data_IF_486173104115
#
_entry.id   IF_486173104115
#
_cell.length_a   1.000
_cell.length_b   1.000
_cell.length_c   1.000
_cell.angle_alpha   90.00
_cell.angle_beta   90.00
_cell.angle_gamma   90.00
#
_symmetry.space_group_name_H-M   'P 1'
#
loop_
_entity.id
_entity.type
_entity.pdbx_description
1 polymer ?
#
# COMPACT_ATOMS: atom_id res chain seq x y z
N UNK A 1 -18.54 2.76 26.81
CA UNK A 1 -18.04 1.77 25.51
C UNK A 1 -18.30 2.33 24.25
N UNK A 2 -16.65 2.59 23.82
CA UNK A 2 -15.98 3.25 22.68
C UNK A 2 -16.44 2.18 21.91
N UNK A 3 -16.90 1.97 20.80
CA UNK A 3 -17.11 1.63 20.02
C UNK A 3 -15.85 1.96 18.91
N UNK A 4 -15.01 1.07 18.84
CA UNK A 4 -13.98 0.78 18.32
C UNK A 4 -14.41 0.18 16.96
N UNK A 5 -14.87 0.57 15.85
CA UNK A 5 -14.74 0.13 14.56
C UNK A 5 -13.55 -0.20 14.25
N UNK A 6 -12.90 -1.33 14.59
CA UNK A 6 -11.28 -1.70 14.17
C UNK A 6 -11.54 -2.11 12.50
N UNK A 7 -11.50 -0.50 11.47
CA UNK A 7 -11.18 -0.99 10.15
C UNK A 7 -10.55 -2.20 10.40
N UNK A 8 -11.15 -3.33 9.75
CA UNK A 8 -9.59 -4.18 9.02
C UNK A 8 -9.55 -3.28 7.70
N UNK A 9 -7.85 -2.83 8.59
CA UNK A 9 -7.09 -2.46 7.51
C UNK A 9 -6.42 -3.76 6.84
N UNK A 10 -6.72 -4.10 5.32
CA UNK A 10 -6.24 -5.19 4.93
C UNK A 10 -5.70 -6.28 5.50
N UNK A 11 -5.70 -7.52 6.17
CA UNK A 11 -4.78 -8.13 7.48
C UNK A 11 -3.55 -8.00 7.00
N UNK A 12 -3.04 -7.37 7.08
CA UNK A 12 -1.42 -6.80 6.54
C UNK A 12 -0.47 -8.16 6.42
N UNK A 13 -0.93 -9.01 5.38
CA UNK A 13 -1.01 -10.95 5.34
C UNK A 13 0.60 -10.98 4.83
N UNK A 14 1.65 -10.86 5.96
CA UNK A 14 3.06 -10.67 5.47
C UNK A 14 2.98 -12.24 4.91
N UNK A 15 3.91 -12.19 3.47
CA UNK A 15 4.42 -13.40 2.93
C UNK A 15 5.53 -13.54 3.33
N UNK A 16 5.36 -14.83 3.80
CA UNK A 16 6.71 -15.51 4.56
C UNK A 16 7.11 -17.06 3.46
N UNK A 17 8.24 -17.01 3.44
CA UNK A 17 9.30 -17.62 2.59
C UNK A 17 9.49 -18.54 4.02
N UNK A 18 9.85 -19.85 3.17
CA UNK A 18 10.82 -20.87 4.11
C UNK A 18 11.80 -20.53 4.80
N UNK A 19 12.61 -21.02 5.42
CA UNK A 19 14.29 -20.90 5.62
C UNK A 19 14.87 -21.01 4.03
N UNK A 20 14.81 -18.73 4.16
CA UNK A 20 15.31 -18.67 3.37
C UNK A 20 16.39 -18.26 3.54
N UNK A 21 17.53 -17.99 3.08
CA UNK A 21 18.87 -17.38 2.93
C UNK A 21 19.52 -16.62 2.01
N UNK A 22 19.22 -15.45 1.90
CA UNK A 22 19.57 -14.37 0.62
C UNK A 22 20.92 -13.78 0.47
N UNK A 23 22.00 -13.80 0.21
CA UNK A 23 23.42 -12.93 -0.23
C UNK A 23 23.10 -12.15 -1.30
N UNK A 24 23.24 -11.19 -1.11
CA UNK A 24 23.48 -9.70 -2.52
C UNK A 24 25.07 -9.81 -2.23
N UNK A 25 25.87 -9.85 -3.97
CA UNK A 25 27.15 -9.37 -4.05
C UNK A 25 26.97 -8.29 -4.83
N UNK A 26 27.40 -7.07 -4.14
CA UNK A 26 26.98 -6.11 -5.13
C UNK A 26 28.46 -5.15 -5.25
N UNK A 27 28.22 -4.43 -6.62
CA UNK A 27 29.34 -4.62 -7.42
C UNK A 27 29.94 -2.47 -6.61
N UNK A 28 30.98 -2.22 -5.97
CA UNK A 28 31.31 -1.23 -5.63
C UNK A 28 32.38 -0.37 -6.38
N UNK A 29 33.06 -0.83 -7.12
CA UNK A 29 33.84 -0.72 -8.74
C UNK A 29 34.04 0.54 -8.40
N UNK A 30 35.12 1.25 -9.31
CA UNK A 30 34.96 2.93 -9.96
C UNK A 30 33.99 3.34 -11.29
N UNK A 31 34.06 1.97 -12.10
CA UNK A 31 33.04 1.73 -13.08
C UNK A 31 32.03 1.63 -12.77
N UNK A 32 31.38 1.28 -11.53
CA UNK A 32 30.20 1.54 -11.16
C UNK A 32 29.75 2.88 -10.93
N UNK A 33 30.47 3.97 -10.08
CA UNK A 33 30.76 4.66 -9.17
C UNK A 33 29.10 5.26 -8.64
N UNK A 34 29.53 6.10 -7.68
CA UNK A 34 28.57 6.69 -6.63
C UNK A 34 27.21 6.48 -6.46
N UNK A 35 26.38 7.38 -7.60
CA UNK A 35 25.52 7.20 -7.99
C UNK A 35 24.45 5.73 -8.26
N UNK A 36 25.40 4.84 -9.48
CA UNK A 36 24.72 4.00 -9.50
C UNK A 36 24.69 2.79 -8.06
N UNK A 37 26.03 2.44 -7.59
CA UNK A 37 26.09 1.80 -6.05
C UNK A 37 25.22 2.75 -5.30
N UNK A 38 24.46 3.63 -5.12
CA UNK A 38 22.86 4.38 -4.71
C UNK A 38 22.32 3.32 -5.65
N UNK A 39 21.73 3.59 -6.58
CA UNK A 39 20.72 2.63 -6.81
C UNK A 39 20.95 1.26 -6.64
N UNK A 40 21.96 0.35 -6.79
CA UNK A 40 22.25 -1.16 -5.94
C UNK A 40 21.80 -1.47 -4.83
N UNK A 41 22.20 -0.35 -3.94
CA UNK A 41 21.68 -0.26 -2.22
C UNK A 41 20.59 -0.39 -2.42
N UNK A 42 19.55 0.68 -2.87
CA UNK A 42 17.71 0.55 -2.69
C UNK A 42 17.29 -0.39 -3.89
N UNK A 43 17.93 -1.19 -4.76
CA UNK A 43 17.84 -2.44 -5.07
C UNK A 43 17.25 -3.47 -3.97
N UNK A 44 18.86 -3.81 -3.32
CA UNK A 44 18.91 -4.38 -2.26
C UNK A 44 17.76 -4.07 -1.23
N UNK A 45 17.39 -2.93 -0.96
CA UNK A 45 16.52 -3.04 0.00
C UNK A 45 14.97 -3.08 -0.11
N UNK A 46 14.45 -2.31 -1.63
CA UNK A 46 13.39 -2.73 -2.30
C UNK A 46 12.94 -4.27 -2.52
N UNK A 47 13.97 -5.04 -2.84
CA UNK A 47 13.79 -6.20 -2.91
C UNK A 47 13.15 -7.13 -1.75
N UNK A 48 14.34 -6.97 -0.72
CA UNK A 48 13.94 -7.32 0.76
C UNK A 48 12.60 -6.88 1.37
N UNK A 49 12.35 -5.53 0.76
CA UNK A 49 11.30 -4.81 1.41
C UNK A 49 9.44 -5.74 0.83
N UNK A 50 10.10 -6.26 -0.27
CA UNK A 50 8.77 -7.18 -1.31
C UNK A 50 8.50 -8.23 -0.55
N UNK A 51 9.62 -8.93 -0.16
CA UNK A 51 9.81 -10.43 0.52
C UNK A 51 8.76 -10.30 1.83
N UNK A 52 8.46 -9.08 2.61
CA UNK A 52 7.32 -8.96 3.31
C UNK A 52 8.21 -9.44 4.91
N UNK A 53 8.45 -10.56 5.13
CA UNK A 53 9.03 -11.16 6.34
C UNK A 53 10.26 -11.44 6.73
N UNK A 54 11.01 -10.34 6.89
CA UNK A 54 12.60 -10.95 7.78
C UNK A 54 12.49 -12.05 9.01
N UNK A 55 13.41 -12.62 9.35
CA UNK A 55 13.88 -13.22 10.53
C UNK A 55 14.46 -12.57 11.62
N UNK A 56 13.61 -12.64 12.61
CA UNK A 56 13.86 -11.41 14.09
C UNK A 56 14.75 -11.99 14.60
N UNK A 57 15.24 -13.67 14.98
CA UNK A 57 16.29 -14.05 15.43
C UNK A 57 17.16 -15.00 14.38
N UNK A 58 18.16 -14.61 13.85
CA UNK A 58 19.02 -15.08 13.16
C UNK A 58 19.09 -16.67 12.99
N UNK A 59 18.93 -17.07 14.29
CA UNK A 59 18.80 -18.39 14.85
C UNK A 59 17.27 -19.05 14.41
N UNK A 60 16.29 -18.40 13.47
CA UNK A 60 14.84 -18.52 13.77
C UNK A 60 14.75 -20.00 12.65
N UNK A 61 14.00 -20.81 13.02
CA UNK A 61 13.71 -21.88 11.84
C UNK A 61 12.88 -21.28 10.46
N UNK A 62 12.30 -20.46 10.42
CA UNK A 62 11.40 -19.56 9.53
C UNK A 62 11.53 -18.32 9.41
N UNK A 63 11.31 -17.81 8.02
CA UNK A 63 11.44 -16.37 7.72
C UNK A 63 13.19 -15.84 7.21
N UNK A 64 13.10 -14.74 6.27
CA UNK A 64 14.20 -14.44 5.45
C UNK A 64 15.21 -13.95 6.17
N UNK A 65 16.82 -14.69 5.85
CA UNK A 65 17.66 -13.71 6.17
C UNK A 65 18.58 -13.33 5.50
N UNK A 66 19.09 -11.80 5.48
CA UNK A 66 19.51 -11.26 4.39
C UNK A 66 20.82 -11.14 4.99
N UNK A 67 22.06 -11.29 3.92
CA UNK A 67 23.50 -10.62 4.22
C UNK A 67 23.83 -9.95 2.97
N UNK A 68 24.72 -9.06 2.80
CA UNK A 68 25.10 -8.55 1.46
C UNK A 68 26.23 -8.31 1.72
N UNK A 69 27.48 -8.03 1.07
CA UNK A 69 29.03 -8.21 0.48
C UNK A 69 28.90 -7.21 -0.85
N UNK A 70 29.29 -5.87 -0.13
CA UNK A 70 30.14 -5.33 -1.44
C UNK A 70 31.59 -5.43 -1.47
N UNK A 71 31.89 -5.39 -2.64
CA UNK A 71 33.25 -5.88 -3.23
C UNK A 71 34.09 -4.79 -4.16
N UNK A 72 35.22 -4.37 -4.45
CA UNK A 72 35.92 -3.69 -5.30
C UNK A 72 36.87 -4.28 -5.61
N UNK A 73 38.14 -3.92 -5.01
CA UNK A 73 39.74 -4.49 -5.13
C UNK A 73 40.22 -5.16 -4.27
N UNK A 74 41.29 -6.31 -4.34
CA UNK A 74 41.82 -7.10 -3.51
C UNK A 74 41.82 -6.78 -1.70
N UNK A 75 40.95 -7.72 -1.02
CA UNK A 75 41.00 -7.37 0.61
C UNK A 75 39.74 -6.19 0.59
N UNK A 76 39.22 -5.79 -0.27
CA UNK A 76 38.23 -4.69 0.33
C UNK A 76 36.56 -5.16 -0.29
N UNK A 77 36.29 -6.13 1.12
CA UNK A 77 34.79 -6.72 1.42
C UNK A 77 34.28 -6.61 2.53
N UNK A 78 33.53 -5.18 2.43
CA UNK A 78 32.26 -5.10 3.51
C UNK A 78 31.05 -6.00 3.14
N UNK A 79 30.77 -6.74 4.84
CA UNK A 79 29.89 -7.96 4.70
C UNK A 79 28.88 -7.73 5.60
N UNK A 80 27.71 -7.23 5.67
CA UNK A 80 26.63 -7.76 6.68
C UNK A 80 26.25 -9.24 6.53
N UNK A 81 26.41 -9.61 7.50
CA UNK A 81 26.45 -11.58 7.66
C UNK A 81 25.04 -11.73 7.55
N UNK A 82 24.79 -12.91 7.48
CA UNK A 82 23.29 -13.59 8.20
C UNK A 82 23.06 -13.91 8.84
N UNK A 83 23.87 -13.70 9.89
CA UNK A 83 24.05 -14.28 11.61
C UNK A 83 23.74 -13.36 12.26
N UNK A 84 24.37 -11.97 11.55
CA UNK A 84 24.50 -10.43 12.53
C UNK A 84 22.92 -10.03 12.99
N UNK A 85 22.80 -10.07 14.66
CA UNK A 85 22.28 -9.96 15.30
C UNK A 85 21.92 -8.46 15.43
N UNK A 86 22.30 -7.89 15.32
CA UNK A 86 21.41 -6.64 14.92
C UNK A 86 20.76 -6.29 13.34
N UNK A 87 20.47 -7.10 12.42
CA UNK A 87 19.88 -7.32 11.62
C UNK A 87 18.36 -8.12 11.72
N UNK A 88 17.60 -7.62 12.88
CA UNK A 88 16.29 -8.16 13.37
C UNK A 88 15.25 -7.72 12.83
N UNK A 89 14.81 -6.71 12.29
CA UNK A 89 14.13 -6.05 11.45
C UNK A 89 14.53 -5.02 10.33
N UNK A 90 13.43 -4.87 9.25
CA UNK A 90 13.42 -4.76 7.98
C UNK A 90 14.61 -2.87 8.07
N UNK A 91 14.16 -1.90 9.42
CA UNK A 91 14.91 -0.84 9.42
C UNK A 91 16.22 -0.89 9.88
N UNK A 92 16.56 -1.61 10.83
CA UNK A 92 17.87 -2.14 11.31
C UNK A 92 18.81 -2.99 9.77
N UNK A 93 18.01 -3.94 9.23
CA UNK A 93 18.59 -3.90 7.64
C UNK A 93 19.02 -2.79 6.61
N UNK A 94 17.67 -1.78 6.74
CA UNK A 94 17.95 -0.56 6.01
C UNK A 94 18.89 0.10 5.98
N UNK A 95 19.04 0.19 7.74
CA UNK A 95 20.10 1.20 7.79
C UNK A 95 21.90 0.82 7.85
N UNK A 96 21.82 -0.61 7.84
CA UNK A 96 22.65 -1.04 7.42
C UNK A 96 23.13 -0.96 5.85
N UNK A 97 22.43 -1.67 5.41
CA UNK A 97 23.01 -0.71 3.73
C UNK A 97 23.43 0.17 3.98
N UNK A 98 22.65 1.34 4.22
CA UNK A 98 22.65 2.46 3.96
C UNK A 98 24.08 3.30 4.19
N UNK A 99 24.61 2.54 5.11
CA UNK A 99 26.02 2.83 6.03
C UNK A 99 26.48 2.49 4.84
N UNK A 100 26.58 1.57 4.04
CA UNK A 100 27.27 1.15 3.23
C UNK A 100 28.23 1.81 2.12
N UNK A 101 29.36 2.30 2.26
CA UNK A 101 30.26 3.69 1.33
C UNK A 101 31.13 2.97 0.24
N UNK A 102 30.62 3.57 -1.20
CA UNK A 102 31.49 3.62 -2.47
C UNK A 102 32.78 3.10 -1.82
N UNK A 103 33.44 2.58 -2.09
CA UNK A 103 34.97 2.02 -2.07
C UNK A 103 35.60 2.93 -3.69
N UNK A 104 35.32 2.27 -4.67
CA UNK A 104 36.19 3.16 -5.23
C UNK A 104 37.91 2.51 -5.86
N UNK A 105 37.46 1.54 -6.67
CA UNK A 105 38.44 0.48 -7.21
C UNK A 105 38.59 -0.26 -8.48
N UNK A 106 39.29 -1.60 -8.48
CA UNK A 106 39.32 -2.66 -9.24
C UNK A 106 37.22 -3.70 -8.77
N UNK A 107 37.67 -4.55 -9.95
CA UNK A 107 36.32 -5.23 -9.82
C UNK A 107 36.74 -6.61 -9.79
N UNK A 108 36.80 -7.12 -8.76
CA UNK A 108 37.70 -8.80 -8.61
C UNK A 108 36.50 -9.45 -8.04
N UNK A 109 35.71 -9.63 -8.83
CA UNK A 109 34.02 -10.66 -9.03
C UNK A 109 34.53 -12.19 -8.39
N UNK A 110 35.49 -12.89 -8.82
CA UNK A 110 35.50 -13.97 -8.54
C UNK A 110 36.26 -14.07 -6.94
N UNK A 111 36.71 -13.01 -6.83
CA UNK A 111 37.13 -13.31 -5.17
C UNK A 111 36.23 -12.59 -4.62
N UNK A 112 35.33 -11.85 -4.78
CA UNK A 112 34.15 -11.69 -4.10
C UNK A 112 33.06 -12.77 -3.76
N UNK A 113 33.14 -13.76 -4.63
CA UNK A 113 32.10 -14.96 -4.62
C UNK A 113 32.79 -15.96 -4.02
N UNK A 114 34.32 -16.05 -3.85
CA UNK A 114 34.59 -16.82 -2.84
C UNK A 114 34.41 -16.66 -1.44
N UNK A 115 34.99 -15.10 -1.65
CA UNK A 115 34.44 -14.43 0.01
C UNK A 115 33.05 -14.65 0.60
N UNK A 116 32.35 -14.21 -0.41
CA UNK A 116 30.96 -14.39 0.08
C UNK A 116 30.51 -15.89 0.70
N UNK A 117 30.94 -17.11 0.36
CA UNK A 117 30.50 -18.27 0.35
C UNK A 117 31.55 -18.36 1.54
N UNK A 118 32.87 -18.41 1.59
CA UNK A 118 33.52 -18.61 3.19
C UNK A 118 33.18 -17.94 4.02
N UNK A 119 32.94 -16.67 4.23
CA UNK A 119 32.74 -16.13 4.95
C UNK A 119 30.62 -16.01 5.58
N UNK A 120 29.87 -15.77 4.53
CA UNK A 120 28.84 -15.60 4.98
C UNK A 120 27.78 -17.03 4.91
N UNK A 121 28.27 -17.96 4.21
CA UNK A 121 27.42 -19.58 3.21
C UNK A 121 27.93 -20.38 4.20
N UNK A 122 29.40 -20.62 4.00
CA UNK A 122 29.75 -21.73 4.53
C UNK A 122 29.39 -22.30 5.96
N UNK A 123 29.48 -21.44 6.84
CA UNK A 123 29.23 -22.19 8.51
C UNK A 123 27.84 -21.50 8.72
N UNK A 124 27.36 -20.09 8.07
CA UNK A 124 26.64 -19.95 8.82
C UNK A 124 24.83 -20.05 7.96
N UNK A 125 24.54 -20.84 6.83
CA UNK A 125 23.81 -21.10 6.62
C UNK A 125 23.08 -21.98 7.21
N UNK A 126 21.59 -21.99 7.25
CA UNK A 126 21.14 -22.65 8.28
C UNK A 126 20.86 -24.36 7.53
N UNK A 127 21.22 -25.26 8.15
CA UNK A 127 20.60 -26.46 7.96
C UNK A 127 19.70 -27.08 6.98
N UNK A 128 18.72 -26.17 6.88
CA UNK A 128 17.21 -26.56 6.25
C UNK A 128 17.07 -25.41 4.79
N UNK A 129 17.60 -25.00 4.95
CA UNK A 129 17.53 -23.26 4.41
C UNK A 129 18.18 -23.78 2.13
N UNK A 130 17.87 -23.03 2.02
CA UNK A 130 18.35 -23.25 0.54
C UNK A 130 19.02 -21.31 0.67
N UNK A 131 19.93 -21.11 -0.13
CA UNK A 131 20.87 -19.85 -0.08
C UNK A 131 20.55 -19.80 -1.42
N UNK A 132 20.24 -18.35 -1.77
CA UNK A 132 19.89 -17.69 -2.63
C UNK A 132 20.77 -16.18 -3.12
N UNK A 133 21.96 -16.55 -3.99
CA UNK A 133 22.84 -15.71 -3.93
C UNK A 133 22.37 -14.81 -5.37
N UNK A 134 22.12 -13.10 -5.14
CA UNK A 134 22.22 -12.27 -6.24
C UNK A 134 23.39 -11.77 -6.26
N UNK A 135 24.10 -11.78 -7.79
CA UNK A 135 25.09 -11.01 -8.26
C UNK A 135 24.86 -9.87 -8.87
N UNK A 136 24.86 -8.74 -8.38
CA UNK A 136 25.30 -7.44 -9.47
C UNK A 136 26.28 -7.07 -9.62
N UNK A 137 26.78 -6.38 -11.19
CA UNK A 137 27.79 -6.25 -11.69
C UNK A 137 27.54 -5.32 -13.05
N UNK A 138 29.03 -4.86 -13.53
CA UNK A 138 28.89 -4.77 -14.61
C UNK A 138 29.85 -5.24 -15.49
N UNK A 139 29.98 -6.56 -15.24
CA UNK A 139 30.61 -7.82 -15.91
C UNK A 139 32.21 -7.24 -16.32
N UNK A 140 32.96 -6.61 -15.87
CA UNK A 140 33.80 -6.04 -15.52
C UNK A 140 34.59 -6.94 -14.40
N UNK A 141 35.69 -7.35 -14.85
CA UNK A 141 36.95 -8.14 -14.11
C UNK A 141 37.96 -7.91 -14.06
N UNK A 142 39.25 -7.52 -13.18
CA UNK A 142 40.33 -7.01 -13.49
C UNK A 142 41.09 -8.49 -13.74
N UNK A 143 41.99 -8.36 -14.79
CA UNK A 143 42.46 -9.79 -14.91
C UNK A 143 43.90 -10.55 -14.06
N UNK A 144 43.87 -9.67 -13.21
CA UNK A 144 44.61 -9.77 -11.69
C UNK A 144 43.91 -10.90 -10.91
N UNK A 145 42.94 -11.21 -10.86
CA UNK A 145 41.89 -11.67 -10.10
C UNK A 145 41.40 -13.67 -10.75
N UNK A 146 41.42 -14.04 -10.13
CA UNK A 146 41.61 -15.80 -10.56
C UNK A 146 40.15 -16.25 -10.81
N UNK A 147 39.85 -16.08 -12.01
CA UNK A 147 38.87 -16.39 -12.80
C UNK A 147 38.42 -18.09 -12.95
N UNK A 148 39.02 -18.67 -12.02
CA UNK A 148 38.51 -20.21 -11.89
C UNK A 148 37.79 -20.55 -10.74
N UNK A 149 37.55 -19.26 -10.43
CA UNK A 149 36.79 -18.71 -9.07
C UNK A 149 35.78 -18.43 -8.95
N UNK A 150 34.86 -18.13 -10.56
CA UNK A 150 33.88 -17.58 -11.18
C UNK A 150 32.65 -18.31 -10.86
N UNK A 151 32.95 -19.70 -10.74
CA UNK A 151 31.74 -20.79 -10.28
C UNK A 151 31.90 -21.09 -9.19
N UNK A 152 32.57 -20.69 -7.90
CA UNK A 152 33.18 -21.40 -6.68
C UNK A 152 31.63 -21.44 -5.93
N UNK A 153 30.72 -20.46 -6.27
CA UNK A 153 29.53 -20.51 -5.23
C UNK A 153 28.36 -22.08 -6.15
N UNK A 154 28.93 -22.64 -7.10
CA UNK A 154 28.24 -23.11 -7.93
C UNK A 154 28.38 -24.79 -7.48
N UNK A 155 29.57 -25.01 -6.53
CA UNK A 155 29.81 -26.01 -5.89
C UNK A 155 29.09 -26.83 -4.42
N UNK A 156 28.49 -25.80 -4.38
CA UNK A 156 27.26 -26.41 -3.06
C UNK A 156 26.20 -26.46 -3.92
N UNK A 157 25.27 -27.95 -4.20
CA UNK A 157 24.34 -28.04 -4.56
C UNK A 157 22.98 -27.60 -4.11
N UNK A 158 23.50 -26.86 -2.52
CA UNK A 158 22.21 -25.70 -1.81
C UNK A 158 22.45 -24.39 -2.51
N UNK A 159 23.10 -23.33 -2.78
CA UNK A 159 23.17 -22.62 -3.46
C UNK A 159 22.76 -22.58 -4.57
N UNK A 160 22.21 -21.44 -4.99
CA UNK A 160 21.20 -20.74 -6.25
C UNK A 160 21.83 -19.32 -6.77
N UNK A 161 22.45 -19.34 -7.69
CA UNK A 161 22.87 -18.08 -7.81
C UNK A 161 22.39 -17.28 -9.28
N UNK A 162 21.83 -16.26 -8.87
CA UNK A 162 21.32 -15.22 -10.00
C UNK A 162 21.98 -14.26 -10.42
N UNK A 163 22.34 -13.86 -11.71
CA UNK A 163 23.28 -12.88 -12.10
C UNK A 163 22.80 -11.91 -13.01
N UNK A 164 22.75 -10.35 -12.38
CA UNK A 164 22.77 -9.86 -12.96
C UNK A 164 23.90 -8.97 -13.91
N UNK A 165 23.88 -8.62 -14.69
CA UNK A 165 24.63 -7.61 -15.46
C UNK A 165 24.14 -6.41 -16.09
N UNK A 166 24.63 -5.26 -15.85
CA UNK A 166 24.70 -3.73 -16.14
C UNK A 166 25.31 -3.01 -17.40
N UNK A 167 24.71 -2.44 -17.96
CA UNK A 167 25.58 -1.50 -18.99
C UNK A 167 26.46 -2.24 -19.89
N UNK A 168 27.05 -1.57 -20.36
CA UNK A 168 27.93 -1.91 -22.29
C UNK A 168 28.64 -3.27 -21.83
N UNK A 169 28.53 -4.29 -20.77
CA UNK A 169 29.00 -5.85 -20.99
C UNK A 169 28.37 -5.90 -22.33
N UNK A 170 27.46 -5.57 -22.89
CA UNK A 170 27.08 -5.51 -24.21
C UNK A 170 27.61 -5.59 -25.42
N UNK A 171 28.50 -4.44 -25.56
CA UNK A 171 29.38 -4.29 -26.84
C UNK A 171 30.66 -5.33 -26.99
N UNK A 172 30.65 -5.78 -25.89
CA UNK A 172 31.62 -7.10 -26.20
C UNK A 172 31.32 -8.55 -25.77
N UNK A 173 31.60 -9.10 -26.66
CA UNK A 173 30.87 -10.74 -27.10
C UNK A 173 31.35 -11.45 -25.59
N UNK A 174 32.60 -11.22 -25.05
CA UNK A 174 33.08 -12.17 -23.69
C UNK A 174 32.52 -11.74 -22.68
N UNK A 175 31.76 -10.97 -22.54
CA UNK A 175 31.20 -10.56 -21.05
C UNK A 175 30.17 -11.47 -20.97
N UNK A 176 29.25 -11.77 -21.73
CA UNK A 176 28.21 -11.86 -21.74
C UNK A 176 28.61 -13.95 -21.16
N UNK A 177 29.68 -14.10 -21.35
CA UNK A 177 30.42 -15.72 -20.93
C UNK A 177 30.14 -15.64 -19.32
N UNK A 178 31.34 -14.74 -18.87
CA UNK A 178 31.52 -14.29 -17.66
C UNK A 178 30.12 -14.17 -17.03
N UNK A 179 28.59 -13.45 -17.17
CA UNK A 179 27.71 -13.86 -16.46
C UNK A 179 27.09 -14.97 -16.34
N UNK A 180 27.13 -15.14 -17.48
CA UNK A 180 26.42 -17.26 -17.83
C UNK A 180 27.59 -18.04 -16.92
N UNK A 181 28.44 -17.85 -16.55
CA UNK A 181 29.72 -18.84 -15.46
C UNK A 181 29.18 -18.17 -14.11
N UNK A 182 28.80 -16.96 -13.78
CA UNK A 182 28.48 -16.91 -12.68
C UNK A 182 27.19 -17.53 -11.94
N UNK A 183 26.45 -17.74 -13.09
CA UNK A 183 24.83 -18.04 -12.86
C UNK A 183 25.11 -19.76 -13.58
N UNK A 184 26.16 -20.31 -12.68
CA UNK A 184 26.33 -21.14 -13.09
C UNK A 184 26.37 -22.57 -14.53
N UNK A 185 26.17 -21.58 -15.28
CA UNK A 185 26.06 -21.88 -16.70
C UNK A 185 24.34 -22.15 -16.70
N UNK A 186 23.45 -21.49 -16.27
CA UNK A 186 21.63 -21.75 -16.61
C UNK A 186 21.35 -20.54 -16.68
N UNK A 187 21.24 -20.43 -18.25
CA UNK A 187 20.71 -18.79 -19.20
C UNK A 187 19.20 -18.19 -18.64
N UNK A 188 18.58 -19.14 -17.39
CA UNK A 188 17.09 -18.65 -17.00
C UNK A 188 17.45 -17.38 -15.83
N UNK A 189 19.06 -17.87 -15.01
CA UNK A 189 19.36 -17.33 -14.25
C UNK A 189 20.04 -15.80 -14.41
N UNK A 190 20.15 -15.65 -15.73
CA UNK A 190 21.14 -14.24 -15.88
C UNK A 190 20.03 -13.54 -16.48
N UNK A 191 20.36 -11.83 -15.93
CA UNK A 191 19.30 -10.90 -16.17
C UNK A 191 20.58 -9.62 -16.86
N UNK A 192 20.00 -9.49 -18.00
CA UNK A 192 20.72 -8.54 -19.08
C UNK A 192 20.31 -7.01 -18.75
N UNK A 193 20.49 -5.96 -18.26
CA UNK A 193 20.14 -5.05 -18.13
C UNK A 193 20.99 -3.65 -18.96
N UNK A 194 20.38 -2.89 -19.72
CA UNK A 194 20.95 -1.52 -20.43
C UNK A 194 21.18 -0.32 -19.37
N UNK A 195 20.55 -0.53 -18.45
CA UNK A 195 20.66 1.22 -16.94
C UNK A 195 20.64 0.57 -15.81
N UNK A 196 20.95 1.23 -14.75
CA UNK A 196 21.15 1.08 -13.27
C UNK A 196 19.37 1.01 -12.69
N UNK A 197 19.09 1.94 -13.34
CA UNK A 197 17.78 2.53 -12.61
C UNK A 197 16.60 1.83 -13.37
N UNK A 198 17.00 0.44 -14.06
CA UNK A 198 16.32 -0.89 -14.52
C UNK A 198 16.09 -1.53 -13.27
N UNK A 199 17.05 -1.58 -12.10
CA UNK A 199 17.29 -2.70 -11.00
C UNK A 199 16.53 -1.83 -10.34
N UNK A 200 16.24 -0.79 -9.97
CA UNK A 200 14.67 0.10 -9.00
C UNK A 200 13.50 -0.03 -9.82
N UNK A 201 13.43 -0.21 -10.87
CA UNK A 201 11.42 -0.67 -11.76
C UNK A 201 10.69 -1.61 -11.18
N UNK A 202 9.50 -1.65 -10.89
CA UNK A 202 8.72 -2.24 -9.82
C UNK A 202 8.46 -3.61 -10.70
N UNK A 203 8.43 -3.24 -11.78
CA UNK A 203 8.30 -5.17 -12.63
C UNK A 203 9.31 -5.80 -12.46
N UNK A 204 11.06 -5.23 -12.33
CA UNK A 204 11.83 -5.85 -11.78
C UNK A 204 11.65 -6.81 -10.82
N UNK A 205 11.49 -5.98 -9.58
CA UNK A 205 11.61 -6.20 -8.34
C UNK A 205 10.49 -7.23 -8.24
N UNK A 206 9.30 -7.29 -8.72
CA UNK A 206 8.42 -8.41 -8.31
C UNK A 206 8.31 -9.73 -9.01
N UNK A 207 9.29 -9.61 -10.75
CA UNK A 207 9.77 -10.53 -11.14
C UNK A 207 10.99 -11.43 -10.01
N UNK A 208 11.95 -10.55 -9.48
CA UNK A 208 13.02 -11.04 -8.48
C UNK A 208 12.56 -11.56 -7.22
N UNK A 209 11.22 -11.17 -6.47
CA UNK A 209 10.17 -11.38 -4.94
C UNK A 209 9.88 -13.25 -6.11
N UNK A 210 9.48 -13.43 -7.30
CA UNK A 210 8.77 -14.48 -7.58
C UNK A 210 9.73 -15.71 -8.13
N UNK A 211 11.30 -15.31 -8.24
CA UNK A 211 12.31 -15.97 -7.98
C UNK A 211 13.50 -16.53 -6.69
N UNK A 212 13.02 -15.32 -6.11
CA UNK A 212 13.50 -15.49 -4.69
C UNK A 212 12.48 -16.28 -3.90
N UNK A 213 11.31 -16.36 -4.01
CA UNK A 213 10.59 -16.95 -3.06
C UNK A 213 9.19 -17.03 -4.22
N UNK A 214 9.44 -18.62 -4.88
CA UNK A 214 8.45 -18.80 -5.44
C UNK A 214 7.14 -19.48 -5.09
N UNK A 215 7.06 -19.82 -3.71
CA UNK A 215 6.00 -20.35 -2.84
C UNK A 215 5.98 -19.60 -1.46
N UNK A 216 5.57 -18.26 -1.67
CA UNK A 216 5.60 -18.00 -0.28
C UNK A 216 4.13 -18.51 0.04
N UNK A 217 4.20 -18.65 1.58
CA UNK A 217 3.67 -18.96 2.49
C UNK A 217 2.80 -17.21 3.15
N UNK A 218 1.42 -17.35 2.65
CA UNK A 218 1.16 -15.81 2.75
C UNK A 218 0.52 -16.49 4.49
N UNK A 219 1.08 -15.71 5.90
CA UNK A 219 0.48 -15.96 6.73
C UNK A 219 -0.07 -14.34 7.55
N UNK A 220 -1.34 -14.70 7.78
CA UNK A 220 -2.29 -13.20 7.59
C UNK A 220 -2.38 -14.05 9.19
N UNK A 221 -2.01 -12.65 10.01
CA UNK A 221 -2.26 -12.99 11.78
C UNK A 221 -3.64 -13.26 11.42
N UNK A 222 -3.67 -14.78 12.70
CA UNK A 222 -4.63 -15.13 13.24
C UNK A 222 -5.62 -14.38 14.11
N UNK A 223 -5.78 -13.46 13.80
CA UNK A 223 -7.09 -12.32 14.44
C UNK A 223 -8.17 -13.30 14.38
N UNK A 224 -9.21 -13.96 15.37
CA UNK A 224 -10.69 -14.50 14.48
C UNK A 224 -10.70 -13.19 14.13
N UNK A 225 -11.01 -12.91 12.80
CA UNK A 225 -12.21 -12.36 11.99
C UNK A 225 -12.65 -13.41 12.29
N UNK A 226 -13.88 -12.51 13.27
CA UNK A 226 -15.31 -13.00 13.02
C UNK A 226 -15.66 -12.84 11.69
N UNK A 227 -16.12 -13.83 11.10
CA UNK A 227 -16.70 -13.58 9.71
C UNK A 227 -17.62 -13.01 9.27
N UNK A 228 -18.41 -13.28 10.78
CA UNK A 228 -19.63 -12.22 10.87
C UNK A 228 -19.18 -10.76 11.72
N UNK A 229 -19.40 -10.11 10.52
CA UNK A 229 -19.41 -8.67 11.26
C UNK A 229 -20.08 -8.30 12.04
N UNK A 230 -19.92 -8.73 13.11
CA UNK A 230 -20.78 -8.28 14.46
C UNK A 230 -20.86 -6.58 14.86
N UNK A 231 -20.56 -6.50 13.71
CA UNK A 231 -21.44 -4.80 13.27
C UNK A 231 -22.75 -5.44 13.87
N UNK A 232 -23.70 -4.95 14.93
CA UNK A 232 -24.56 -5.76 15.20
C UNK A 232 -25.30 -4.52 14.07
N UNK A 233 -26.21 -4.84 13.02
CA UNK A 233 -27.22 -4.45 12.09
C UNK A 233 -27.51 -3.05 12.36
N UNK A 234 -27.55 -2.14 11.26
CA UNK A 234 -27.74 -0.98 11.50
C UNK A 234 -29.62 -0.92 12.33
N UNK A 235 -30.09 -2.25 12.86
CA UNK A 235 -31.11 -2.71 13.40
C UNK A 235 -30.96 -2.31 14.85
N UNK A 236 -29.97 -3.03 15.20
CA UNK A 236 -29.21 -3.38 16.49
C UNK A 236 -28.49 -2.18 17.53
N UNK A 237 -28.08 -0.80 16.40
CA UNK A 237 -27.19 0.17 17.56
C UNK A 237 -27.37 1.51 16.44
N UNK A 238 -26.78 2.52 17.12
CA UNK A 238 -27.07 4.23 16.64
C UNK A 238 -26.42 4.34 15.76
N UNK A 239 -27.14 4.92 14.16
CA UNK A 239 -26.06 4.98 13.46
C UNK A 239 -27.07 6.36 13.08
N UNK A 240 -25.88 7.46 12.60
CA UNK A 240 -26.18 8.90 12.00
C UNK A 240 -25.53 8.97 10.76
N UNK A 241 -26.22 9.01 9.85
CA UNK A 241 -25.38 8.97 8.61
C UNK A 241 -25.90 10.03 7.87
N UNK A 242 -24.87 10.95 7.42
CA UNK A 242 -24.75 12.16 6.83
C UNK A 242 -24.43 12.37 5.43
N UNK A 243 -25.55 12.51 4.31
CA UNK A 243 -24.97 12.35 2.88
C UNK A 243 -24.26 13.86 2.78
N UNK A 244 -23.17 14.08 2.01
CA UNK A 244 -22.68 15.20 1.88
C UNK A 244 -22.84 15.03 0.19
N UNK A 245 -23.59 15.85 -0.41
CA UNK A 245 -23.89 15.88 -1.84
C UNK A 245 -23.18 16.80 -2.71
N UNK A 246 -22.23 16.78 -3.71
CA UNK A 246 -21.84 17.38 -4.84
C UNK A 246 -23.12 18.08 -5.65
N UNK A 247 -23.02 19.46 -5.49
CA UNK A 247 -23.91 20.29 -5.83
C UNK A 247 -23.57 21.05 -7.46
N UNK A 248 -22.36 20.65 -7.56
CA UNK A 248 -21.57 21.46 -8.88
C UNK A 248 -21.41 20.97 -10.12
N UNK A 249 -22.06 22.03 -10.79
CA UNK A 249 -21.79 22.26 -12.96
C UNK A 249 -21.82 20.63 -13.45
N UNK A 250 -20.19 20.23 -13.11
CA UNK A 250 -19.80 19.05 -13.46
C UNK A 250 -20.46 17.68 -13.00
N UNK A 251 -21.66 18.00 -11.67
CA UNK A 251 -22.58 16.72 -11.39
C UNK A 251 -23.36 16.70 -12.48
N UNK A 252 -23.94 17.49 -12.42
CA UNK A 252 -25.04 17.87 -13.94
C UNK A 252 -26.48 17.30 -13.10
N UNK A 253 -27.42 17.90 -12.72
CA UNK A 253 -28.70 17.92 -12.98
C UNK A 253 -29.33 16.62 -13.15
N UNK A 254 -29.32 15.78 -14.19
CA UNK A 254 -29.60 14.43 -14.27
C UNK A 254 -28.84 13.18 -13.09
N UNK A 255 -27.73 13.47 -12.89
CA UNK A 255 -26.92 12.65 -11.80
C UNK A 255 -27.26 13.43 -10.79
N UNK A 256 -27.46 14.29 -10.33
CA UNK A 256 -27.89 14.95 -9.08
C UNK A 256 -29.94 14.36 -8.45
N UNK A 257 -29.92 14.42 -9.50
CA UNK A 257 -31.14 13.41 -9.14
C UNK A 257 -31.48 11.72 -9.02
N UNK A 258 -30.11 11.43 -9.95
CA UNK A 258 -30.04 9.87 -9.78
C UNK A 258 -29.45 9.66 -7.82
N UNK A 259 -28.46 10.82 -7.59
CA UNK A 259 -28.45 11.04 -5.87
C UNK A 259 -29.55 10.94 -5.15
N UNK A 260 -30.56 11.81 -5.49
CA UNK A 260 -31.53 12.02 -4.89
C UNK A 260 -32.17 10.86 -4.32
N UNK A 261 -32.75 10.16 -5.83
CA UNK A 261 -33.02 8.88 -6.02
C UNK A 261 -32.62 7.76 -4.86
N UNK A 262 -31.32 7.68 -4.77
CA UNK A 262 -30.37 6.78 -4.04
C UNK A 262 -30.41 7.21 -2.53
N UNK A 263 -30.20 8.30 -2.02
CA UNK A 263 -30.32 8.46 -0.94
C UNK A 263 -32.23 8.45 -0.27
N UNK A 264 -32.89 8.70 -1.34
CA UNK A 264 -34.37 8.13 -1.01
C UNK A 264 -34.62 6.64 -0.85
N UNK A 265 -33.54 5.65 -1.60
CA UNK A 265 -33.48 4.52 -1.37
C UNK A 265 -32.98 3.59 -0.24
N UNK A 266 -32.08 4.51 -0.03
CA UNK A 266 -31.57 4.40 1.37
C UNK A 266 -31.86 4.25 2.66
N UNK A 267 -33.19 5.70 2.60
CA UNK A 267 -34.03 5.78 3.75
C UNK A 267 -35.14 4.70 3.87
N UNK A 268 -35.50 4.46 2.73
CA UNK A 268 -36.40 3.14 2.57
C UNK A 268 -35.98 1.79 2.89
N UNK A 269 -35.08 1.97 2.88
CA UNK A 269 -34.30 0.31 2.80
C UNK A 269 -33.56 0.01 4.42
N UNK A 270 -32.62 1.42 5.25
CA UNK A 270 -32.96 1.49 6.48
C UNK A 270 -33.81 1.29 7.71
N UNK A 271 -33.61 0.62 8.69
CA UNK A 271 -34.55 0.71 9.65
C UNK A 271 -34.15 2.06 10.47
N UNK A 272 -34.93 3.02 10.42
CA UNK A 272 -35.21 4.38 10.90
C UNK A 272 -35.16 4.12 12.26
N UNK A 273 -34.37 5.41 13.27
CA UNK A 273 -35.00 5.22 14.49
C UNK A 273 -36.46 5.79 14.92
N UNK A 274 -36.61 5.33 16.09
CA UNK A 274 -38.22 5.83 15.98
C UNK A 274 -38.13 7.44 16.93
N UNK A 275 -37.20 7.58 17.61
CA UNK A 275 -36.94 8.92 17.97
C UNK A 275 -35.51 9.11 17.98
N UNK A 276 -35.77 10.61 18.58
CA UNK A 276 -33.99 11.27 18.41
C UNK A 276 -33.23 10.63 19.05
N UNK A 277 -33.34 10.26 20.50
CA UNK A 277 -32.93 9.40 21.37
C UNK A 277 -32.82 8.35 21.34
N UNK A 278 -33.03 7.36 20.45
CA UNK A 278 -33.10 6.19 20.34
C UNK A 278 -31.52 5.11 20.42
N UNK A 279 -31.53 4.36 21.27
CA UNK A 279 -29.91 3.21 20.72
C UNK A 279 -29.52 2.35 19.51
N UNK A 280 -30.78 2.65 18.66
CA UNK A 280 -30.75 1.72 17.52
C UNK A 280 -31.56 2.31 16.42
N UNK A 281 -31.40 1.76 15.30
CA UNK A 281 -31.81 2.02 13.94
C UNK A 281 -30.93 3.85 13.68
N UNK A 282 -31.16 4.21 12.46
CA UNK A 282 -30.48 5.10 11.55
C UNK A 282 -31.30 6.32 11.42
N UNK A 283 -30.19 7.63 11.71
CA UNK A 283 -31.08 8.62 11.20
C UNK A 283 -30.20 9.77 9.95
N UNK A 284 -30.84 10.31 9.67
CA UNK A 284 -30.49 10.76 8.15
C UNK A 284 -29.92 12.14 8.09
N UNK A 285 -29.00 12.07 7.51
CA UNK A 285 -29.20 13.97 7.25
C UNK A 285 -28.57 14.21 6.15
N UNK A 286 -28.74 15.08 4.78
CA UNK A 286 -28.22 15.53 3.40
C UNK A 286 -28.22 16.70 3.48
N UNK A 287 -27.12 17.73 3.00
CA UNK A 287 -26.43 18.55 3.09
C UNK A 287 -26.04 18.34 1.48
N UNK A 288 -26.32 19.38 0.43
CA UNK A 288 -25.76 19.74 -0.94
C UNK A 288 -24.57 20.81 -0.13
N UNK A 289 -23.77 20.45 -1.39
CA UNK A 289 -22.14 21.67 -1.09
C UNK A 289 -22.14 22.07 -2.49
N UNK A 290 -21.71 23.32 -2.21
CA UNK A 290 -21.15 24.17 -3.82
C UNK A 290 -19.94 24.67 -3.01
N UNK A 291 -19.78 26.44 -3.50
CA UNK A 291 -18.61 26.99 -2.71
C UNK A 291 -18.61 27.20 -1.49
N UNK A 292 -17.26 28.30 -0.68
CA UNK A 292 -17.06 27.55 0.35
C UNK A 292 -18.05 28.31 1.65
N UNK A 293 -19.08 29.25 0.94
CA UNK A 293 -20.29 29.85 1.36
C UNK A 293 -21.94 29.47 1.47
N UNK A 294 -21.93 28.33 0.36
CA UNK A 294 -22.96 28.21 -1.26
C UNK A 294 -23.15 26.68 -0.61
N UNK A 295 -23.80 26.00 1.02
CA UNK A 295 -24.29 25.19 0.86
C UNK A 295 -25.93 24.92 1.34
N UNK A 296 -26.46 24.07 0.74
CA UNK A 296 -27.94 23.52 0.90
C UNK A 296 -28.48 23.10 2.01
N UNK A 297 -28.86 22.99 3.54
CA UNK A 297 -29.29 21.78 4.27
C UNK A 297 -30.64 21.07 3.76
N UNK A 298 -30.52 19.86 3.21
CA UNK A 298 -32.53 19.33 2.77
C UNK A 298 -32.80 19.03 3.98
N UNK A 299 -32.31 18.53 4.74
CA UNK A 299 -32.64 18.30 6.12
C UNK A 299 -31.68 17.61 6.95
N UNK A 300 -31.81 18.25 8.21
CA UNK A 300 -31.18 18.42 9.34
C UNK A 300 -30.92 16.41 9.59
N UNK A 301 -30.11 15.93 10.98
CA UNK A 301 -30.37 15.20 11.05
C UNK A 301 -31.62 14.55 12.17
N UNK A 302 -32.02 13.72 11.10
CA UNK A 302 -33.73 13.07 11.15
C UNK A 302 -33.99 11.88 11.42
N UNK A 303 -34.88 11.65 12.08
CA UNK A 303 -35.66 10.33 12.16
C UNK A 303 -37.47 10.11 11.24
N UNK A 304 -37.67 11.32 10.73
CA UNK A 304 -39.22 11.48 10.33
C UNK A 304 -38.82 11.12 9.11
N UNK A 305 -39.24 10.49 8.73
CA UNK A 305 -39.87 9.91 7.06
C UNK A 305 -40.23 10.92 6.21
N UNK A 306 -41.01 11.36 6.68
CA UNK A 306 -42.00 12.15 5.59
C UNK A 306 -40.58 13.77 5.53
N UNK A 307 -40.41 13.99 6.93
CA UNK A 307 -39.57 15.44 6.21
C UNK A 307 -37.94 14.94 5.85
N UNK A 308 -37.53 13.47 5.70
CA UNK A 308 -36.84 13.08 4.48
C UNK A 308 -37.31 13.33 3.40
N UNK A 309 -38.19 12.63 2.99
CA UNK A 309 -38.78 12.72 1.76
C UNK A 309 -39.24 14.03 1.06
N UNK A 310 -39.99 14.76 2.08
CA UNK A 310 -40.11 15.83 1.87
C UNK A 310 -38.53 16.88 1.81
N UNK A 311 -38.04 16.79 2.23
CA UNK A 311 -36.71 17.66 2.01
C UNK A 311 -35.91 17.30 0.88
N UNK A 312 -36.18 16.42 0.51
CA UNK A 312 -35.12 15.03 -1.18
C UNK A 312 -36.12 16.13 -2.10
N UNK A 313 -37.85 15.70 -1.88
CA UNK A 313 -38.08 17.13 -3.39
C UNK A 313 -37.52 18.37 -3.19
N UNK A 314 -37.86 18.69 -2.46
CA UNK A 314 -37.80 20.67 -1.63
C UNK A 314 -36.80 20.94 -2.33
N UNK A 315 -35.34 20.17 -2.34
CA UNK A 315 -33.86 20.39 -2.81
C UNK A 315 -33.37 20.94 -4.05
N UNK A 316 -32.91 21.99 -4.43
CA UNK A 316 -32.65 22.89 -5.63
C UNK A 316 -31.62 22.55 -5.55
N UNK A 317 -31.06 22.12 -6.89
CA UNK A 317 -29.24 21.79 -7.34
C UNK A 317 -28.82 22.83 -7.56
N UNK A 318 -27.65 23.19 -6.74
CA UNK A 318 -27.02 24.66 -6.94
C UNK A 318 -26.27 25.02 -8.25
N UNK A 319 -26.04 23.97 -9.28
CA UNK A 319 -25.38 24.43 -10.40
C UNK A 319 -24.21 25.46 -10.23
N UNK A 320 -22.90 24.79 -8.86
CA UNK A 320 -21.53 26.12 -8.52
C UNK A 320 -20.91 25.53 -8.69
N UNK A 321 -19.39 25.73 -8.07
CA UNK A 321 -18.19 24.88 -8.13
C UNK A 321 -18.14 23.90 -6.64
N UNK A 322 -17.36 22.83 -6.62
CA UNK A 322 -17.33 21.92 -5.71
C UNK A 322 -15.83 22.10 -4.72
N UNK A 323 -16.37 22.60 -3.34
CA UNK A 323 -15.78 22.72 -2.05
C UNK A 323 -16.05 22.00 -1.19
N UNK A 324 -15.58 20.53 -0.94
CA UNK A 324 -15.66 19.56 -0.12
C UNK A 324 -15.07 19.97 1.17
N UNK A 325 -13.84 20.59 1.27
CA UNK A 325 -13.55 20.86 2.47
C UNK A 325 -14.07 21.86 3.79
N UNK A 326 -14.46 23.13 2.83
CA UNK A 326 -15.56 24.17 3.87
C UNK A 326 -16.97 23.18 4.22
N UNK A 327 -17.42 22.64 3.19
CA UNK A 327 -18.51 21.59 3.56
C UNK A 327 -18.93 20.41 4.88
N UNK A 328 -17.40 20.17 5.01
CA UNK A 328 -17.02 19.00 5.88
C UNK A 328 -17.29 19.88 7.41
N UNK A 329 -16.53 21.06 7.40
CA UNK A 329 -16.39 22.21 8.85
C UNK A 329 -17.74 22.63 8.81
N UNK A 330 -18.58 22.46 7.71
CA UNK A 330 -19.73 23.59 8.04
C UNK A 330 -21.01 22.26 8.49
N UNK A 331 -20.57 20.87 7.88
CA UNK A 331 -21.37 19.23 8.40
C UNK A 331 -20.98 19.29 9.92
N UNK A 332 -19.77 19.50 10.57
CA UNK A 332 -19.39 19.03 11.52
C UNK A 332 -20.08 20.04 12.42
N UNK A 333 -19.80 21.91 12.26
CA UNK A 333 -20.66 22.47 13.15
C UNK A 333 -22.16 22.74 13.04
N UNK A 334 -23.13 22.51 12.01
CA UNK A 334 -24.20 22.81 12.12
C UNK A 334 -25.46 21.48 11.87
N UNK A 335 -24.91 20.47 11.32
CA UNK A 335 -25.33 19.51 11.89
C UNK A 335 -24.96 18.52 12.90
N UNK A 336 -23.67 18.23 13.05
CA UNK A 336 -23.86 16.95 14.17
C UNK A 336 -23.60 18.25 15.52
N UNK A 337 -23.42 19.39 15.31
CA UNK A 337 -22.99 20.24 16.51
C UNK A 337 -21.73 19.73 17.92
N UNK A 338 -21.16 20.56 18.44
CA UNK A 338 -20.36 20.79 19.16
C UNK A 338 -20.68 20.87 20.59
N UNK A 339 -19.88 20.05 21.81
CA UNK A 339 -19.96 20.34 23.68
C UNK A 339 -21.56 20.26 23.72
N UNK A 340 -21.37 20.96 24.25
CA UNK A 340 -23.25 21.40 24.33
C UNK A 340 -24.16 21.37 23.73
N UNK A 341 -23.85 21.59 22.34
CA UNK A 341 -25.08 21.52 21.19
C UNK A 341 -24.72 20.44 20.72
N UNK A 342 -24.48 19.66 20.92
CA UNK A 342 -24.24 18.33 20.66
C UNK A 342 -25.71 17.45 19.53
N UNK A 343 -25.60 17.34 18.59
CA UNK A 343 -27.13 16.86 17.58
C UNK A 343 -26.89 15.44 17.81
N UNK A 344 -25.81 15.39 17.63
CA UNK A 344 -25.43 13.16 17.18
C UNK A 344 -25.82 12.46 18.52
N UNK A 345 -26.08 11.42 17.98
CA UNK A 345 -26.43 10.29 19.32
C UNK A 345 -25.57 10.39 20.46
N UNK A 346 -25.43 9.70 21.89
CA UNK A 346 -24.39 9.05 22.69
C UNK A 346 -23.99 8.25 21.83
N UNK A 347 -22.75 8.05 21.72
CA UNK A 347 -22.46 6.33 21.26
C UNK A 347 -22.83 5.49 20.07
N UNK A 348 -23.27 7.17 19.31
CA UNK A 348 -23.80 6.45 18.12
C UNK A 348 -22.82 6.52 17.15
N UNK A 349 -22.28 5.87 15.85
CA UNK A 349 -21.29 5.98 15.13
C UNK A 349 -22.04 6.77 13.93
N UNK A 350 -20.99 7.72 13.61
CA UNK A 350 -21.41 8.98 12.17
C UNK A 350 -20.42 9.12 11.25
N UNK A 351 -21.46 8.51 10.50
CA UNK A 351 -21.04 7.96 9.04
C UNK A 351 -20.99 9.09 8.00
N UNK A 352 -20.22 10.11 7.34
CA UNK A 352 -20.68 10.88 6.12
C UNK A 352 -20.01 9.69 5.01
N UNK A 353 -21.00 10.43 3.87
CA UNK A 353 -21.13 10.09 3.01
C UNK A 353 -20.64 10.72 1.89
N UNK A 354 -19.94 11.26 0.84
CA UNK A 354 -19.53 11.98 0.13
C UNK A 354 -20.49 11.23 -1.31
N UNK A 355 -21.03 12.20 -2.51
CA UNK A 355 -21.43 11.79 -3.81
C UNK A 355 -21.10 12.86 -4.42
N UNK A 356 -20.29 12.44 -5.28
CA UNK A 356 -19.45 13.72 -6.03
C UNK A 356 -18.94 12.66 -7.69
N UNK A 357 -18.47 13.49 -8.39
CA UNK A 357 -17.92 13.42 -9.74
C UNK A 357 -17.07 12.98 -9.46
N UNK A 358 -15.95 13.14 -8.57
CA UNK A 358 -14.31 13.29 -8.32
C UNK A 358 -13.37 13.63 -8.79
N UNK A 359 -14.37 15.20 -8.82
CA UNK A 359 -13.47 16.71 -9.02
C UNK A 359 -13.63 17.63 -8.07
N UNK A 360 -13.47 17.83 -7.09
CA UNK A 360 -13.40 19.03 -5.83
C UNK A 360 -12.62 19.53 -6.07
N UNK A 361 -12.66 20.92 -5.42
CA UNK A 361 -11.22 21.96 -4.92
C UNK A 361 -10.96 21.22 -3.87
N UNK A 362 -9.21 21.17 -4.13
CA UNK A 362 -8.68 20.13 -2.58
C UNK A 362 -8.14 21.40 -1.38
N UNK A 363 -8.97 22.52 -1.63
CA UNK A 363 -8.33 23.41 -0.66
C UNK A 363 -9.00 23.20 0.81
N UNK A 364 -8.24 22.86 1.85
CA UNK A 364 -8.64 22.68 3.43
C UNK A 364 -8.84 21.16 3.06
N UNK A 365 -8.70 20.22 2.27
CA UNK A 365 -8.92 19.32 2.12
C UNK A 365 -8.24 18.35 3.13
N UNK A 366 -6.76 18.66 3.58
CA UNK A 366 -6.31 17.85 4.86
C UNK A 366 -6.37 17.98 5.98
N UNK A 367 -7.12 19.33 6.49
CA UNK A 367 -7.56 19.55 7.62
C UNK A 367 -8.97 19.03 7.94
N UNK A 368 -9.93 19.07 6.63
CA UNK A 368 -10.92 18.42 6.63
C UNK A 368 -10.80 17.11 7.02
N UNK A 369 -9.97 15.77 6.60
CA UNK A 369 -10.15 15.02 6.63
C UNK A 369 -8.84 14.58 8.35
N UNK A 370 -7.88 15.88 8.65
CA UNK A 370 -7.86 15.48 9.79
C UNK A 370 -8.92 16.25 10.84
N UNK A 371 -9.62 17.24 10.40
CA UNK A 371 -11.29 17.10 11.27
C UNK A 371 -12.34 16.04 11.57
N UNK A 372 -12.44 15.25 10.68
CA UNK A 372 -13.17 14.24 10.63
C UNK A 372 -12.54 13.02 11.60
N UNK A 373 -11.04 12.86 11.15
CA UNK A 373 -10.61 11.62 12.35
C UNK A 373 -10.53 12.05 13.71
N UNK A 374 -10.68 13.51 14.24
CA UNK A 374 -10.63 14.08 15.37
C UNK A 374 -11.87 13.85 15.87
N UNK A 375 -13.26 13.67 14.94
CA UNK A 375 -14.51 13.29 15.59
C UNK A 375 -15.27 12.10 15.47
N UNK A 376 -14.62 11.07 14.84
CA UNK A 376 -13.87 9.37 14.94
C UNK A 376 -15.22 9.41 13.70
N UNK A 377 -15.49 10.00 12.17
CA UNK A 377 -16.49 9.95 11.39
C UNK A 377 -16.09 8.89 10.47
N UNK A 378 -16.47 8.05 10.35
CA UNK A 378 -15.97 7.12 9.47
C UNK A 378 -16.47 7.79 8.06
N UNK A 379 -15.47 7.92 6.94
CA UNK A 379 -16.14 8.59 5.60
C UNK A 379 -16.18 7.26 4.32
N UNK A 380 -17.38 7.88 3.44
CA UNK A 380 -17.45 6.68 2.49
C UNK A 380 -17.80 7.28 1.09
N UNK A 381 -17.13 7.36 0.25
CA UNK A 381 -16.93 8.10 -1.03
C UNK A 381 -17.86 7.45 -2.26
N UNK A 382 -18.72 7.68 -2.60
CA UNK A 382 -19.30 7.39 -3.97
C UNK A 382 -19.23 8.48 -4.54
N UNK A 383 -18.15 7.83 -5.87
CA UNK A 383 -17.63 8.51 -7.13
C UNK A 383 -18.14 7.64 -8.50
N UNK A 384 -19.04 8.61 -9.65
CA UNK A 384 -18.71 8.23 -10.62
C UNK A 384 -18.49 9.30 -12.26
N UNK A 385 -17.86 8.61 -12.68
CA UNK A 385 -17.20 9.29 -13.81
C UNK A 385 -16.10 8.17 -14.71
N UNK A 386 -15.83 8.85 -15.85
CA UNK A 386 -14.39 8.35 -16.51
C UNK A 386 -13.10 8.51 -15.88
N UNK A 387 -13.08 10.34 -16.05
CA UNK A 387 -12.22 11.29 -15.17
C UNK A 387 -12.41 11.15 -13.54
N UNK A 388 -11.49 10.92 -12.83
CA UNK A 388 -11.35 11.20 -11.74
C UNK A 388 -10.14 10.94 -10.98
N UNK A 389 -10.15 12.09 -9.56
CA UNK A 389 -9.05 12.31 -9.11
C UNK A 389 -9.00 11.36 -8.19
N UNK A 390 -8.26 10.15 -8.33
CA UNK A 390 -8.01 9.19 -7.26
C UNK A 390 -7.11 10.04 -6.21
N UNK A 391 -6.33 10.44 -6.24
CA UNK A 391 -5.93 11.01 -4.87
C UNK A 391 -6.92 12.21 -3.76
N UNK A 392 -7.94 12.83 -4.86
CA UNK A 392 -8.73 13.40 -3.59
C UNK A 392 -9.68 12.43 -3.13
N UNK A 393 -9.97 11.27 -3.83
CA UNK A 393 -11.01 10.30 -3.41
C UNK A 393 -10.32 9.14 -2.57
N UNK A 394 -8.96 9.03 -2.06
CA UNK A 394 -8.51 8.15 -1.30
C UNK A 394 -8.54 9.20 -0.28
N UNK A 395 -8.24 10.72 -0.30
CA UNK A 395 -7.90 11.43 1.07
C UNK A 395 -9.45 11.37 1.73
N UNK A 396 -10.35 11.76 0.74
CA UNK A 396 -11.68 11.74 1.25
C UNK A 396 -12.31 11.06 2.42
N UNK A 397 -11.77 9.32 1.65
CA UNK A 397 -11.84 7.91 2.43
C UNK A 397 -11.17 7.67 3.38
N UNK A 398 -10.21 8.94 3.74
CA UNK A 398 -9.21 9.33 4.48
C UNK A 398 -8.41 7.73 4.54
N UNK A 399 -7.51 7.05 3.39
CA UNK A 399 -6.75 6.51 2.93
C UNK A 399 -7.46 5.05 3.02
N UNK A 400 -8.95 4.85 3.37
CA UNK A 400 -9.71 3.34 2.57
C UNK A 400 -10.20 3.33 1.83
N UNK A 401 -9.41 2.48 0.63
CA UNK A 401 -9.60 2.38 -0.49
C UNK A 401 -11.27 1.60 -0.81
N UNK A 402 -11.39 0.69 0.07
CA UNK A 402 -12.67 -0.03 0.11
C UNK A 402 -13.85 0.85 0.78
N UNK A 403 -13.78 1.87 1.28
CA UNK A 403 -14.83 3.07 1.53
C UNK A 403 -14.93 3.76 0.37
N UNK A 404 -14.63 3.64 -0.95
CA UNK A 404 -14.65 4.36 -2.59
C UNK A 404 -15.60 3.86 -3.29
N UNK A 405 -16.61 3.38 -3.35
CA UNK A 405 -17.72 3.08 -4.54
C UNK A 405 -17.97 4.37 -5.72
N UNK A 406 -17.07 3.09 -6.55
CA UNK A 406 -17.11 3.87 -8.33
C UNK A 406 -18.10 3.28 -8.82
N UNK A 407 -18.68 3.90 -10.17
CA UNK A 407 -19.73 3.42 -10.94
C UNK A 407 -19.27 4.22 -12.03
N UNK A 408 -19.35 3.44 -13.45
CA UNK A 408 -19.42 4.28 -14.75
C UNK A 408 -20.72 5.35 -14.76
N UNK A 409 -21.51 5.06 -14.18
CA UNK A 409 -22.91 6.34 -14.23
C UNK A 409 -23.46 6.28 -12.90
N UNK A 410 -24.01 7.19 -12.65
CA UNK A 410 -24.78 7.46 -11.38
C UNK A 410 -26.51 6.73 -11.58
N UNK A 411 -26.76 6.33 -12.35
CA UNK A 411 -27.66 5.43 -12.68
C UNK A 411 -27.49 3.77 -12.09
N UNK A 412 -26.04 3.55 -12.02
CA UNK A 412 -25.05 2.17 -11.49
C UNK A 412 -25.64 2.62 -9.75
N UNK A 413 -25.67 3.31 -9.24
CA UNK A 413 -25.91 3.51 -7.55
C UNK A 413 -27.58 3.20 -7.34
N UNK A 414 -28.05 2.80 -8.03
CA UNK A 414 -29.59 2.44 -8.14
C UNK A 414 -29.49 0.67 -8.62
N UNK A 415 -28.72 0.22 -9.21
CA UNK A 415 -28.08 -1.36 -9.65
C UNK A 415 -28.56 -2.38 -7.88
N UNK A 416 -29.27 -3.57 -7.67
CA UNK A 416 -28.74 -3.82 -6.58
C UNK A 416 -27.28 -4.52 -6.32
N UNK A 417 -26.96 -4.60 -7.18
CA UNK A 417 -25.34 -5.16 -6.89
C UNK A 417 -24.73 -3.93 -5.62
N UNK A 418 -24.40 -3.20 -6.15
CA UNK A 418 -23.85 -1.99 -5.75
C UNK A 418 -24.27 -1.41 -4.76
N UNK A 419 -26.15 -0.93 -4.67
CA UNK A 419 -26.59 -0.87 -4.07
C UNK A 419 -26.57 -1.74 -2.37
N UNK A 420 -26.78 -3.09 -2.84
CA UNK A 420 -27.00 -4.12 -1.76
C UNK A 420 -25.21 -4.32 -0.96
N UNK A 421 -23.92 -3.53 -1.69
CA UNK A 421 -22.80 -3.37 -0.85
C UNK A 421 -22.30 -2.29 -0.26
N UNK A 422 -22.91 -1.48 -0.77
CA UNK A 422 -23.26 -0.18 -0.16
C UNK A 422 -23.74 -0.35 1.32
N UNK A 423 -24.99 -0.67 1.51
CA UNK A 423 -25.96 -1.46 2.66
C UNK A 423 -25.17 -2.09 3.65
N UNK A 424 -24.55 -3.08 2.78
CA UNK A 424 -23.33 -3.94 3.68
C UNK A 424 -22.79 -3.47 4.93
N UNK A 425 -21.85 -2.37 3.38
CA UNK A 425 -20.92 -1.66 4.49
C UNK A 425 -20.99 -0.46 5.61
N UNK A 426 -22.91 0.22 5.11
CA UNK A 426 -22.78 0.65 6.21
C UNK A 426 -23.41 -0.04 7.16
N UNK A 427 -24.20 -0.66 7.32
CA UNK A 427 -25.30 -1.37 8.33
C UNK A 427 -24.18 -2.53 9.50
#
# INVERSE_FOLDING_TARGET
>A
MTYIRETCGCCDCVKQCGALDIVFVIDSSESVGLSNFTLEKNFVINTISRLGSMASDPKSPTGTRVGVVQFSHEGTFEAIGLDDASINSMSSFKTAVKKLQWIAGGTFTPSALKFAYDSLIRNSKRARAKVSVVVVTDGRFDPRDDDSQLRYLCNDPNVVVNAIGIGDMFDKKHDSETLLSIACNNKNRTTEMKQYTDLVADNFIEKMETVLCPDPIIKCPALPCETDLDVAPCVGRPVDLVFLLDGSERLGMENFDHALKFVQMVANTLTIAKTRSDQKGVRLALIEFGKESENQVAFPLTHDQKGIASGLSSLRYLDVSSAVGPAVFKTINEIMGKGATRKTRRGAEVSFVFITDGFTNITNLDEAASAMRREQIVSTVIATGSDMDEDVLIKLAMGDRNAIFKGPKFSDLLQPSLFNQFIRWVC
#
